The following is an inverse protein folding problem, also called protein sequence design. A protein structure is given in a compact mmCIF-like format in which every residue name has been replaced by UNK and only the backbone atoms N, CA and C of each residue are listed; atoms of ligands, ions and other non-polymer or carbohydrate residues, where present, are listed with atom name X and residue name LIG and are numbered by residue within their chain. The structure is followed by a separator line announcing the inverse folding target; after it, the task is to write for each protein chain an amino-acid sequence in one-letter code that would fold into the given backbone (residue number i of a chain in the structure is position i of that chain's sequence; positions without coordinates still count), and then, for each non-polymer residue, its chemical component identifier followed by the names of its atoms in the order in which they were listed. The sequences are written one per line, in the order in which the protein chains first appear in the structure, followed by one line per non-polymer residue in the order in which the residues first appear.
data_IF_386647358658
#
_entry.id   IF_386647358658
#
_cell.length_a   1.000
_cell.length_b   1.000
_cell.length_c   1.000
_cell.angle_alpha   90.00
_cell.angle_beta   90.00
_cell.angle_gamma   90.00
#
_symmetry.space_group_name_H-M   'P 1'
#
loop_
_entity.id
_entity.type
_entity.pdbx_description
1 polymer ?
#
# COMPACT_ATOMS: atom_id res chain seq x y z
N UNK A 1 -25.32 -15.00 -8.60
CA UNK A 1 -25.02 -14.15 -9.91
C UNK A 1 -23.65 -14.70 -10.62
N UNK A 2 -23.64 -15.83 -9.98
CA UNK A 2 -23.19 -16.91 -11.58
C UNK A 2 -21.11 -16.34 -11.36
N UNK A 3 -20.64 -16.68 -12.50
CA UNK A 3 -19.25 -16.76 -12.23
C UNK A 3 -18.84 -15.12 -13.28
N UNK A 4 -19.48 -14.76 -14.06
CA UNK A 4 -18.86 -13.69 -14.68
C UNK A 4 -20.86 -12.58 -14.08
N UNK A 5 -20.81 -11.55 -13.59
CA UNK A 5 -21.84 -10.48 -13.28
C UNK A 5 -21.55 -9.51 -13.92
N UNK A 6 -22.73 -8.52 -14.75
CA UNK A 6 -22.79 -7.20 -15.10
C UNK A 6 -23.54 -6.44 -14.19
N UNK A 7 -22.97 -5.15 -14.27
CA UNK A 7 -23.48 -4.31 -13.39
C UNK A 7 -23.43 -3.39 -14.24
N UNK A 8 -24.81 -2.65 -14.87
CA UNK A 8 -25.11 -1.51 -14.83
C UNK A 8 -24.07 0.40 -14.51
N UNK A 9 -23.90 0.78 -15.23
CA UNK A 9 -23.23 2.53 -14.83
C UNK A 9 -24.31 3.64 -14.82
N UNK A 10 -25.48 3.30 -13.84
CA UNK A 10 -26.71 4.18 -14.09
C UNK A 10 -26.12 5.52 -13.89
N UNK A 11 -24.90 6.06 -13.55
CA UNK A 11 -24.65 7.37 -12.93
C UNK A 11 -23.33 7.67 -13.86
N UNK A 12 -22.99 6.83 -15.19
CA UNK A 12 -22.11 7.65 -15.89
C UNK A 12 -20.92 7.80 -15.70
N UNK A 13 -20.66 7.01 -14.41
CA UNK A 13 -19.23 6.85 -14.09
C UNK A 13 -18.09 6.94 -15.10
N UNK A 14 -17.15 7.89 -15.01
CA UNK A 14 -16.52 7.82 -16.44
C UNK A 14 -16.60 7.88 -17.33
N UNK A 15 -17.60 7.70 -18.46
CA UNK A 15 -17.93 7.26 -19.81
C UNK A 15 -17.68 5.71 -19.87
N UNK A 16 -17.82 4.97 -18.82
CA UNK A 16 -18.06 3.65 -19.04
C UNK A 16 -19.20 2.89 -19.29
N UNK A 17 -19.86 1.99 -20.26
CA UNK A 17 -21.13 1.91 -20.68
C UNK A 17 -21.62 0.93 -19.37
N UNK A 18 -20.92 0.12 -18.65
CA UNK A 18 -21.26 -0.94 -16.85
C UNK A 18 -19.99 -1.35 -16.13
N UNK A 19 -19.93 -2.42 -15.56
CA UNK A 19 -19.15 -2.81 -15.01
C UNK A 19 -19.28 -4.71 -15.26
N UNK A 20 -17.85 -5.32 -15.18
CA UNK A 20 -18.02 -6.69 -15.42
C UNK A 20 -17.17 -7.07 -14.36
N UNK A 21 -17.90 -8.07 -13.08
CA UNK A 21 -17.35 -8.42 -11.83
C UNK A 21 -16.94 -10.05 -12.62
N UNK A 22 -15.97 -10.58 -12.21
CA UNK A 22 -15.20 -11.82 -12.26
C UNK A 22 -14.79 -12.54 -11.45
N UNK A 23 -15.18 -13.52 -11.51
CA UNK A 23 -15.56 -14.42 -10.24
C UNK A 23 -14.66 -15.79 -10.07
N UNK A 24 -14.68 -16.13 -11.22
CA UNK A 24 -14.00 -17.69 -11.67
C UNK A 24 -12.60 -17.61 -11.58
N UNK A 25 -11.74 -18.29 -11.30
CA UNK A 25 -10.60 -18.64 -12.13
C UNK A 25 -9.81 -18.51 -12.81
N UNK A 26 -10.46 -19.48 -13.79
CA UNK A 26 -10.07 -19.78 -15.09
C UNK A 26 -10.13 -18.51 -16.04
N UNK A 27 -11.20 -17.65 -15.67
CA UNK A 27 -11.70 -16.13 -16.15
C UNK A 27 -10.83 -15.36 -15.53
N UNK A 28 -10.09 -14.77 -14.77
CA UNK A 28 -9.46 -14.39 -14.30
C UNK A 28 -8.13 -14.65 -14.55
N UNK A 29 -7.51 -15.65 -14.71
CA UNK A 29 -6.08 -16.53 -15.00
C UNK A 29 -6.35 -15.91 -16.95
N UNK A 30 -7.23 -16.06 -17.51
CA UNK A 30 -7.22 -15.60 -18.97
C UNK A 30 -7.49 -14.33 -19.32
N UNK A 31 -8.04 -13.08 -18.37
CA UNK A 31 -7.67 -11.25 -18.07
C UNK A 31 -6.07 -11.66 -18.17
N UNK A 32 -5.75 -12.31 -16.68
CA UNK A 32 -4.67 -11.33 -16.16
C UNK A 32 -3.43 -11.73 -16.59
N UNK A 33 -3.35 -13.09 -17.46
CA UNK A 33 -2.05 -13.91 -17.53
C UNK A 33 -2.21 -14.23 -18.93
N UNK A 34 -3.09 -14.64 -19.78
CA UNK A 34 -3.02 -15.80 -20.72
C UNK A 34 -3.84 -14.53 -22.03
N UNK A 35 -4.29 -13.28 -21.70
CA UNK A 35 -4.96 -12.35 -23.11
C UNK A 35 -4.97 -11.38 -23.14
N UNK A 36 -3.82 -11.03 -21.50
CA UNK A 36 -3.32 -9.23 -20.96
C UNK A 36 -3.41 -8.27 -22.22
N UNK A 37 -3.17 -8.58 -23.48
CA UNK A 37 -2.52 -7.61 -24.50
C UNK A 37 -4.05 -7.40 -24.92
N UNK A 38 -4.95 -7.50 -24.47
CA UNK A 38 -7.03 -7.39 -24.62
C UNK A 38 -6.80 -6.53 -23.82
N UNK A 39 -6.56 -6.75 -22.51
CA UNK A 39 -6.85 -5.95 -21.62
C UNK A 39 -5.72 -4.78 -21.03
N UNK A 40 -5.47 -3.94 -21.95
CA UNK A 40 -4.39 -3.25 -21.57
C UNK A 40 -4.86 -1.94 -20.77
N UNK A 41 -5.71 -1.71 -20.53
CA UNK A 41 -6.70 -0.15 -19.83
C UNK A 41 -7.12 -0.66 -18.88
N UNK A 42 -5.84 0.04 -17.60
CA UNK A 42 -6.55 0.23 -16.24
C UNK A 42 -7.74 1.25 -16.45
N UNK A 43 -8.79 0.83 -15.86
CA UNK A 43 -9.30 2.00 -15.02
C UNK A 43 -9.02 2.47 -13.18
N UNK A 44 -8.59 3.64 -13.25
CA UNK A 44 -8.04 4.25 -11.74
C UNK A 44 -9.07 5.51 -11.74
N UNK A 45 -9.63 5.42 -10.57
CA UNK A 45 -10.15 7.03 -10.37
C UNK A 45 -9.83 8.19 -10.45
N UNK A 46 -10.33 9.50 -10.74
CA UNK A 46 -9.63 10.09 -11.50
C UNK A 46 -8.73 10.93 -10.58
N UNK A 47 -9.15 10.44 -9.09
CA UNK A 47 -8.13 11.19 -7.98
C UNK A 47 -6.61 10.69 -8.49
N UNK A 48 -6.40 9.60 -8.79
CA UNK A 48 -5.07 9.29 -9.20
C UNK A 48 -4.10 9.93 -10.15
N UNK A 49 -5.35 10.01 -11.33
CA UNK A 49 -4.41 10.75 -12.18
C UNK A 49 -4.02 11.93 -11.89
N UNK A 50 -4.67 12.59 -11.05
CA UNK A 50 -4.16 14.21 -10.60
C UNK A 50 -3.11 13.83 -9.66
N UNK A 51 -2.93 12.98 -8.73
CA UNK A 51 -1.89 12.89 -7.68
C UNK A 51 -0.82 12.34 -8.50
N UNK A 52 -0.66 11.07 -9.32
CA UNK A 52 0.71 10.89 -10.04
C UNK A 52 0.90 11.92 -11.46
N UNK A 53 -0.26 12.67 -11.74
CA UNK A 53 0.17 13.58 -12.59
C UNK A 53 -0.21 12.91 -14.22
N UNK A 54 -0.76 11.84 -14.21
CA UNK A 54 -0.38 10.26 -15.48
C UNK A 54 0.86 9.72 -15.61
N UNK A 55 1.94 9.94 -14.12
CA UNK A 55 2.96 9.27 -14.53
C UNK A 55 3.11 8.29 -13.09
N UNK A 56 4.16 7.74 -13.43
CA UNK A 56 4.99 6.33 -12.67
C UNK A 56 4.20 5.38 -12.98
N UNK A 57 4.48 4.14 -12.34
CA UNK A 57 3.95 2.55 -12.82
C UNK A 57 2.96 2.93 -12.59
N UNK A 58 2.08 3.70 -11.59
CA UNK A 58 0.78 2.72 -11.62
C UNK A 58 0.25 4.00 -12.49
N UNK A 59 0.25 5.21 -12.63
CA UNK A 59 -1.08 6.12 -12.99
C UNK A 59 -0.78 6.13 -14.58
N UNK A 60 0.42 6.08 -15.15
CA UNK A 60 0.63 6.14 -16.33
C UNK A 60 0.23 4.58 -17.14
N UNK A 61 0.20 4.71 -18.37
CA UNK A 61 -0.15 3.22 -19.67
C UNK A 61 0.58 3.39 -20.86
N UNK A 62 0.50 3.17 -21.48
CA UNK A 62 1.15 2.34 -22.46
C UNK A 62 2.54 2.13 -22.90
N UNK A 63 2.90 3.34 -23.91
CA UNK A 63 4.38 3.05 -23.86
C UNK A 63 5.12 3.37 -22.17
N UNK A 64 4.57 4.34 -22.35
CA UNK A 64 5.51 5.14 -21.28
C UNK A 64 5.58 4.35 -19.76
N UNK A 65 4.49 3.27 -19.35
CA UNK A 65 4.09 2.84 -18.34
C UNK A 65 5.30 1.73 -18.57
N UNK A 66 5.16 0.80 -19.56
CA UNK A 66 5.99 -0.33 -20.48
C UNK A 66 7.63 0.20 -19.61
N UNK A 67 8.20 1.53 -20.34
CA UNK A 67 9.30 1.66 -19.93
C UNK A 67 9.87 1.97 -18.70
N UNK A 68 8.84 2.63 -18.20
CA UNK A 68 8.92 2.46 -16.46
C UNK A 68 8.72 0.81 -15.77
N UNK A 69 8.12 0.48 -16.38
CA UNK A 69 8.44 -0.92 -15.84
C UNK A 69 9.60 -1.94 -16.11
N UNK A 70 10.08 -1.39 -17.38
CA UNK A 70 10.91 -2.17 -17.49
C UNK A 70 12.31 -1.59 -16.98
N UNK A 71 12.73 -0.37 -16.42
CA UNK A 71 13.14 0.09 -15.73
C UNK A 71 13.72 -0.41 -14.11
N UNK A 72 12.57 -0.17 -13.30
CA UNK A 72 12.34 -0.50 -12.30
C UNK A 72 12.42 -2.08 -11.63
N UNK A 73 11.70 -2.77 -12.63
CA UNK A 73 11.61 -4.50 -12.50
C UNK A 73 13.16 -5.12 -12.42
N UNK A 74 14.09 -5.00 -12.95
CA UNK A 74 15.45 -5.33 -12.51
C UNK A 74 15.92 -5.57 -10.86
N UNK A 75 15.28 -4.07 -10.12
CA UNK A 75 15.81 -4.49 -8.88
C UNK A 75 15.25 -5.44 -7.69
N UNK A 76 13.96 -5.77 -8.56
CA UNK A 76 13.25 -6.91 -7.19
C UNK A 76 13.59 -8.28 -7.97
N UNK A 77 14.79 -8.44 -8.97
CA UNK A 77 15.06 -9.54 -9.54
C UNK A 77 16.45 -10.15 -9.03
N UNK A 78 17.14 -8.86 -8.83
CA UNK A 78 18.76 -9.25 -8.10
C UNK A 78 18.23 -9.72 -6.20
N UNK A 79 19.02 -11.29 -6.41
CA UNK A 79 19.12 -11.34 -5.17
C UNK A 79 19.86 -10.81 -4.06
N UNK A 80 21.20 -9.94 -4.25
CA UNK A 80 21.58 -9.08 -3.40
C UNK A 80 21.11 -7.94 -2.93
N UNK A 81 19.83 -7.72 -3.68
CA UNK A 81 18.92 -6.03 -3.53
C UNK A 81 17.83 -6.60 -2.39
N UNK A 82 17.00 -7.96 -2.82
CA UNK A 82 16.47 -8.67 -2.21
C UNK A 82 16.65 -8.81 -0.80
N UNK A 83 17.41 -9.23 -0.59
CA UNK A 83 18.67 -9.75 0.96
C UNK A 83 18.68 -8.45 1.58
N UNK A 84 19.12 -7.19 1.38
CA UNK A 84 19.02 -5.75 1.51
C UNK A 84 17.66 -5.64 1.92
N UNK A 85 16.77 -5.42 1.24
CA UNK A 85 15.41 -5.36 1.65
C UNK A 85 14.85 -6.03 2.95
N UNK A 86 15.18 -7.31 3.01
CA UNK A 86 14.85 -8.02 4.20
C UNK A 86 15.59 -7.67 5.22
N UNK A 87 17.23 -7.07 5.15
CA UNK A 87 17.42 -6.75 6.09
C UNK A 87 17.30 -5.89 7.14
N UNK A 88 16.63 -4.36 5.94
CA UNK A 88 16.09 -3.74 6.40
C UNK A 88 14.54 -3.69 6.96
N UNK A 89 13.68 -4.33 6.52
CA UNK A 89 12.39 -5.27 7.06
C UNK A 89 12.80 -5.62 8.22
N UNK A 90 13.71 -6.47 8.64
CA UNK A 90 14.06 -7.03 9.68
C UNK A 90 14.56 -5.90 10.98
N UNK A 91 15.31 -5.15 10.29
CA UNK A 91 15.77 -4.12 11.20
C UNK A 91 14.69 -3.36 12.08
N UNK A 92 13.65 -3.11 11.18
CA UNK A 92 12.57 -2.27 11.18
C UNK A 92 11.74 -2.70 12.30
N UNK A 93 11.24 -3.94 11.84
CA UNK A 93 10.28 -4.52 12.52
C UNK A 93 10.77 -5.03 13.75
N UNK A 94 12.07 -5.69 14.31
CA UNK A 94 12.75 -5.52 15.67
C UNK A 94 12.65 -4.35 16.71
N UNK A 95 13.40 -3.24 15.81
CA UNK A 95 12.93 -1.83 16.09
C UNK A 95 11.25 -1.89 17.02
N UNK A 96 10.51 -2.37 16.40
CA UNK A 96 8.50 -1.98 16.93
C UNK A 96 8.87 -3.13 17.80
N UNK A 97 9.11 -4.03 17.73
CA UNK A 97 8.92 -5.20 18.53
C UNK A 97 9.60 -4.77 20.36
N UNK A 98 10.94 -4.04 20.32
CA UNK A 98 11.62 -3.80 21.15
C UNK A 98 11.25 -2.35 21.93
N UNK A 99 9.84 -1.95 21.11
CA UNK A 99 9.35 -0.53 21.83
C UNK A 99 8.13 -0.98 22.43
N UNK A 100 7.50 -2.19 21.93
CA UNK A 100 6.83 -2.94 22.82
C UNK A 100 7.24 -4.05 23.82
N UNK A 101 8.20 -4.20 23.85
CA UNK A 101 9.06 -5.50 25.10
C UNK A 101 9.21 -4.20 26.56
N UNK A 102 9.05 -3.01 26.40
CA UNK A 102 9.41 -1.72 26.79
C UNK A 102 8.24 -1.21 27.40
N UNK A 103 6.64 -1.49 26.71
CA UNK A 103 5.66 -1.13 27.17
C UNK A 103 5.45 -2.07 28.37
N UNK A 104 3.91 -1.46 29.08
CA UNK A 104 3.25 -1.94 30.40
C UNK A 104 2.75 -3.15 29.82
N UNK A 105 2.84 -4.28 30.68
CA UNK A 105 2.03 -5.15 30.27
C UNK A 105 0.06 -4.73 30.31
N UNK A 106 -0.36 -5.00 29.68
CA UNK A 106 -2.07 -4.60 29.50
C UNK A 106 -2.05 -3.82 28.71
N UNK A 107 -1.12 -2.84 27.80
CA UNK A 107 -1.42 -1.54 26.95
C UNK A 107 -1.84 -2.03 25.44
N UNK A 108 -2.87 -1.47 25.35
CA UNK A 108 -3.58 -1.45 24.25
C UNK A 108 -3.19 -1.59 23.01
N UNK A 109 -2.99 -1.52 21.25
CA UNK A 109 -2.23 -1.22 20.39
C UNK A 109 -3.27 -1.15 19.54
N UNK A 110 -3.41 -0.18 18.43
CA UNK A 110 -3.97 -0.48 17.24
C UNK A 110 -2.79 -0.81 16.25
N UNK A 111 -2.89 -2.19 16.31
CA UNK A 111 -2.03 -3.13 15.33
C UNK A 111 -2.23 -2.29 13.71
N UNK A 112 -3.27 -1.81 13.25
CA UNK A 112 -3.34 -1.26 11.73
C UNK A 112 -2.50 0.12 11.47
N UNK A 113 -2.57 0.75 12.55
CA UNK A 113 -1.73 2.42 12.56
C UNK A 113 -0.63 1.56 12.98
N UNK A 114 0.11 1.21 13.43
CA UNK A 114 1.17 -0.02 13.19
C UNK A 114 2.07 -0.29 12.56
N UNK A 115 1.25 -0.91 11.36
CA UNK A 115 1.96 -1.71 10.84
C UNK A 115 1.94 -0.47 9.09
N UNK A 116 1.15 0.34 9.54
CA UNK A 116 1.12 1.55 8.78
C UNK A 116 2.43 2.28 8.84
N UNK A 117 2.37 2.70 10.01
CA UNK A 117 3.75 2.90 10.34
C UNK A 117 5.18 2.78 9.87
N UNK A 118 4.88 1.04 10.24
CA UNK A 118 6.22 0.60 10.34
C UNK A 118 6.21 0.17 8.71
N UNK A 119 5.69 0.60 7.54
CA UNK A 119 5.73 -0.07 6.44
C UNK A 119 5.71 1.42 5.75
N UNK A 120 5.65 2.23 6.27
CA UNK A 120 5.66 3.63 5.60
C UNK A 120 7.17 3.31 6.06
N UNK A 121 7.92 3.53 7.23
CA UNK A 121 9.26 3.31 7.06
C UNK A 121 10.30 2.71 6.87
N UNK A 122 9.76 1.46 6.43
CA UNK A 122 10.35 0.58 5.01
C UNK A 122 10.55 1.20 4.15
N UNK A 123 9.66 1.71 3.27
CA UNK A 123 9.28 2.02 2.25
C UNK A 123 10.16 3.14 2.30
N UNK A 124 10.34 3.95 3.02
CA UNK A 124 10.93 5.26 3.09
C UNK A 124 12.68 5.14 2.64
N UNK A 125 12.86 3.83 3.99
CA UNK A 125 14.02 3.62 3.81
C UNK A 125 14.57 2.69 2.10
N UNK A 126 14.15 2.12 2.02
CA UNK A 126 14.21 1.28 0.77
C UNK A 126 14.53 2.20 -0.72
N UNK A 127 13.32 2.71 -1.19
CA UNK A 127 13.09 3.59 -1.88
C UNK A 127 13.46 4.69 -2.09
N UNK A 128 13.93 5.41 -1.09
CA UNK A 128 14.17 7.25 -1.12
C UNK A 128 15.26 6.83 0.12
N UNK A 129 16.01 6.21 0.68
CA UNK A 129 17.02 6.25 1.80
C UNK A 129 16.76 7.45 2.69
N UNK A 130 15.37 7.13 3.27
CA UNK A 130 14.91 8.27 4.38
C UNK A 130 14.05 7.92 5.20
N UNK A 131 14.84 8.35 6.28
CA UNK A 131 13.63 7.30 7.62
C UNK A 131 12.31 8.47 8.46
N UNK A 132 11.41 7.99 8.15
CA UNK A 132 10.04 8.90 8.80
C UNK A 132 9.60 9.00 10.00
N UNK A 133 10.59 7.95 10.56
CA UNK A 133 10.61 7.59 12.23
C UNK A 133 9.37 7.42 12.70
N UNK A 134 8.71 7.05 11.90
CA UNK A 134 7.01 6.53 12.27
C UNK A 134 6.73 5.43 13.55
N UNK A 135 7.61 4.35 13.87
CA UNK A 135 7.69 4.17 14.61
C UNK A 135 7.97 4.14 15.85
N UNK A 136 9.15 5.29 15.87
CA UNK A 136 9.11 5.63 17.34
C UNK A 136 8.13 6.53 18.08
N UNK A 137 6.90 7.09 16.97
CA UNK A 137 5.77 7.43 17.70
C UNK A 137 4.79 6.75 18.70
N UNK A 138 5.24 5.26 18.83
CA UNK A 138 4.48 4.51 19.92
C UNK A 138 5.31 4.92 21.22
N UNK A 139 6.17 5.11 21.44
CA UNK A 139 6.57 6.10 23.29
C UNK A 139 5.99 7.20 23.36
N UNK A 140 4.79 8.05 22.71
CA UNK A 140 4.47 9.02 22.41
C UNK A 140 2.79 8.48 23.42
N UNK A 141 2.25 7.65 22.94
CA UNK A 141 0.68 7.04 22.85
C UNK A 141 0.84 5.71 24.17
N UNK A 142 2.31 5.35 25.05
CA UNK A 142 2.39 5.30 25.79
C UNK A 142 1.42 6.19 27.46
N UNK A 143 0.79 5.65 28.63
CA UNK A 143 -0.41 6.48 29.21
C UNK A 143 1.11 7.05 30.45
N UNK A 144 2.51 6.48 30.12
CA UNK A 144 3.71 7.07 30.99
C UNK A 144 4.14 8.75 30.38
N UNK A 145 3.53 9.25 29.02
CA UNK A 145 3.83 10.03 27.77
C UNK A 145 3.11 11.33 28.14
N UNK A 146 3.53 12.79 28.16
CA UNK A 146 3.13 13.98 28.49
C UNK A 146 2.02 13.86 27.41
N UNK A 147 2.80 13.43 26.33
CA UNK A 147 1.41 13.59 25.35
C UNK A 147 0.17 12.95 24.77
N UNK A 148 -0.09 11.71 25.53
CA UNK A 148 -1.08 11.31 26.31
C UNK A 148 -1.99 11.84 26.90
N UNK A 149 -1.61 12.45 27.55
CA UNK A 149 -2.46 13.54 28.82
C UNK A 149 -3.87 14.42 28.26
N UNK A 150 -3.72 14.98 26.85
CA UNK A 150 -3.87 15.92 26.11
C UNK A 150 -4.86 15.11 25.18
N UNK A 151 -4.88 13.27 24.55
CA UNK A 151 -5.68 13.22 23.78
C UNK A 151 -7.14 12.92 24.10
N UNK A 152 -7.17 12.77 25.21
CA UNK A 152 -8.27 12.01 26.20
C UNK A 152 -9.11 13.22 26.66
N UNK A 153 -9.17 14.26 26.30
CA UNK A 153 -10.00 15.12 26.57
C UNK A 153 -10.76 16.16 25.24
N UNK A 154 -10.97 15.00 24.42
CA UNK A 154 -11.86 15.24 23.12
C UNK A 154 -12.70 13.86 22.64
N UNK A 155 -12.69 13.11 23.36
CA UNK A 155 -13.61 11.74 23.25
C UNK A 155 -14.99 11.45 24.23
N UNK A 156 -15.49 12.71 24.57
CA UNK A 156 -16.87 13.06 25.81
C UNK A 156 -17.36 13.99 25.14
N UNK A 157 -17.97 14.28 24.27
CA UNK A 157 -19.31 14.77 23.44
C UNK A 157 -19.70 13.99 22.34
#
# INVERSE_FOLDING_TARGET
YGPVCRFANPVDLNGAAGWLMVNDPDDIEHICAINVKNYTNRYLPDIYKWVTNEQGILGSQGTYNRKHRRLCQPTFRRPALLEDFAHVISVRAGRLVRLYEQQPEGVEVDMALQMQRLTLDIIGEVAFSYDFQQVTQIEKCSPSSPAYAHSTHVSSV
#
